data_IF_722123327426
#
_entry.id   IF_722123327426
#
_cell.length_a   1.000
_cell.length_b   1.000
_cell.length_c   1.000
_cell.angle_alpha   90.00
_cell.angle_beta   90.00
_cell.angle_gamma   90.00
#
_symmetry.space_group_name_H-M   'P 1'
#
loop_
_entity.id
_entity.type
_entity.pdbx_description
1 polymer ?
#
# COMPACT_ATOMS: atom_id res chain seq x y z
N UNK A 1 6.95 48.46 33.53
CA UNK A 1 7.59 46.91 32.17
C UNK A 1 6.78 45.61 31.92
N UNK A 2 5.97 46.06 30.77
CA UNK A 2 5.32 45.00 30.47
C UNK A 2 5.68 43.68 30.25
N UNK A 3 5.23 42.49 30.30
CA UNK A 3 5.59 41.60 30.43
C UNK A 3 5.13 40.67 29.35
N UNK A 4 6.17 40.31 28.22
CA UNK A 4 5.84 39.70 27.01
C UNK A 4 5.61 38.21 27.68
N UNK A 5 3.97 37.48 27.76
CA UNK A 5 4.25 36.49 27.75
C UNK A 5 4.33 35.36 26.73
N UNK A 6 5.65 34.45 26.78
CA UNK A 6 5.33 33.70 25.70
C UNK A 6 4.45 32.48 26.03
N UNK A 7 3.49 32.33 25.30
CA UNK A 7 2.88 31.37 25.00
C UNK A 7 3.87 30.30 23.85
N UNK A 8 4.35 29.32 24.82
CA UNK A 8 5.24 27.90 23.92
C UNK A 8 4.05 27.11 23.13
N UNK A 9 3.39 27.44 22.23
CA UNK A 9 2.54 26.54 21.31
C UNK A 9 3.49 25.21 21.31
N UNK A 10 3.50 24.29 21.88
CA UNK A 10 3.97 22.79 21.77
C UNK A 10 2.71 22.29 20.42
N UNK A 11 3.40 22.30 19.74
CA UNK A 11 2.66 21.59 18.53
C UNK A 11 2.81 20.09 19.22
N UNK A 12 1.37 19.65 18.89
CA UNK A 12 1.33 18.56 19.24
C UNK A 12 1.00 17.73 18.06
N UNK A 13 2.69 16.90 17.73
CA UNK A 13 2.83 16.17 17.11
C UNK A 13 1.36 14.62 17.14
N UNK A 14 0.29 14.88 16.50
CA UNK A 14 -1.00 13.85 17.18
C UNK A 14 -0.21 12.72 16.02
N UNK A 15 0.50 11.61 17.19
CA UNK A 15 0.54 9.80 17.05
C UNK A 15 -0.73 9.63 16.03
N UNK A 16 -0.28 9.07 14.69
CA UNK A 16 -1.24 7.98 14.40
C UNK A 16 -1.05 6.63 14.22
N UNK A 17 -2.04 6.13 13.92
CA UNK A 17 -2.38 4.82 13.89
C UNK A 17 -2.12 4.03 12.21
N UNK A 18 -1.21 4.01 11.41
CA UNK A 18 -1.32 3.99 10.41
C UNK A 18 -1.03 2.36 10.23
N UNK A 19 -2.22 1.80 8.79
CA UNK A 19 -1.68 0.30 8.48
C UNK A 19 -0.86 0.65 7.28
N UNK A 20 -0.21 -0.52 7.17
CA UNK A 20 0.26 -1.06 5.69
C UNK A 20 -0.23 -2.53 5.22
N UNK A 21 -0.57 -2.14 3.56
CA UNK A 21 -1.25 -3.77 4.01
C UNK A 21 -0.44 -4.23 2.28
N UNK A 22 0.18 -5.19 2.07
CA UNK A 22 1.02 -5.63 1.21
C UNK A 22 0.30 -6.72 0.66
N UNK A 23 0.15 -6.43 -0.96
CA UNK A 23 -0.54 -7.68 -2.04
C UNK A 23 0.50 -8.57 -2.10
N UNK A 24 0.57 -10.00 -1.17
CA UNK A 24 1.28 -11.28 -1.65
C UNK A 24 0.61 -12.26 -2.22
N UNK A 25 -0.27 -12.15 -3.51
CA UNK A 25 -1.27 -12.63 -4.26
C UNK A 25 -0.63 -13.59 -5.00
N UNK A 26 -0.67 -14.75 -5.66
CA UNK A 26 -0.11 -15.01 -6.92
C UNK A 26 0.25 -14.05 -8.47
N UNK A 27 -0.88 -13.31 -8.08
CA UNK A 27 -0.70 -12.00 -9.34
C UNK A 27 0.55 -11.16 -9.18
N UNK A 28 1.23 -10.89 -8.10
CA UNK A 28 1.95 -10.34 -7.78
C UNK A 28 3.49 -11.04 -7.79
N UNK A 29 3.71 -12.10 -8.25
CA UNK A 29 4.64 -12.99 -8.59
C UNK A 29 5.24 -12.41 -10.37
N UNK A 30 4.71 -11.14 -11.12
CA UNK A 30 5.08 -10.99 -12.26
C UNK A 30 6.34 -10.83 -11.98
N UNK A 31 7.10 -11.24 -13.38
CA UNK A 31 8.36 -10.77 -13.45
C UNK A 31 9.55 -11.94 -12.99
N UNK A 32 10.72 -11.63 -13.47
CA UNK A 32 12.02 -12.76 -12.51
C UNK A 32 12.93 -12.18 -11.99
N UNK A 33 13.29 -12.82 -11.07
CA UNK A 33 14.47 -12.45 -10.16
C UNK A 33 13.97 -11.26 -9.17
N UNK A 34 14.73 -10.21 -9.05
CA UNK A 34 14.80 -9.77 -7.52
C UNK A 34 13.67 -8.60 -8.06
N UNK A 35 12.80 -8.56 -9.48
CA UNK A 35 11.91 -7.24 -9.57
C UNK A 35 10.60 -7.97 -10.17
N UNK A 36 10.10 -8.05 -9.16
CA UNK A 36 8.25 -7.99 -9.17
C UNK A 36 7.94 -7.41 -8.46
N UNK A 37 6.66 -7.26 -8.69
CA UNK A 37 5.53 -6.18 -7.94
C UNK A 37 4.98 -6.70 -6.55
N UNK A 38 5.54 -7.41 -6.02
CA UNK A 38 5.98 -8.01 -4.67
C UNK A 38 6.78 -8.04 -4.04
N UNK A 39 8.01 -8.05 -4.80
CA UNK A 39 9.50 -7.23 -4.22
C UNK A 39 9.47 -5.48 -4.33
N UNK A 40 8.85 -5.21 -5.01
CA UNK A 40 8.59 -3.56 -5.32
C UNK A 40 7.86 -3.22 -3.75
N UNK A 41 6.82 -3.59 -4.16
CA UNK A 41 5.71 -3.63 -2.60
C UNK A 41 6.17 -3.69 -1.42
N UNK A 42 7.18 -4.49 -1.11
CA UNK A 42 7.82 -4.90 0.40
C UNK A 42 8.96 -3.96 0.29
N UNK A 43 9.58 -3.39 -0.46
CA UNK A 43 10.94 -2.42 -0.46
C UNK A 43 10.02 -0.88 -0.49
N UNK A 44 9.29 -0.76 -0.75
CA UNK A 44 8.00 0.42 -0.61
C UNK A 44 7.95 0.47 0.63
N UNK A 45 6.93 -0.65 1.30
CA UNK A 45 6.24 -0.73 2.86
C UNK A 45 7.44 -0.98 3.78
N UNK A 46 8.24 -1.13 3.34
CA UNK A 46 9.54 -1.58 4.33
C UNK A 46 10.27 0.56 4.60
N UNK A 47 10.22 1.10 3.32
CA UNK A 47 10.47 2.16 3.51
C UNK A 47 9.70 3.36 4.43
N UNK A 48 8.23 2.75 3.72
CA UNK A 48 7.01 4.13 4.86
C UNK A 48 7.05 3.60 6.21
N UNK A 49 7.74 2.12 6.76
CA UNK A 49 7.33 1.89 7.98
C UNK A 49 8.44 2.20 8.47
N UNK A 50 9.45 2.82 8.29
CA UNK A 50 10.82 3.29 8.85
C UNK A 50 10.54 4.62 8.31
N UNK A 51 9.96 5.24 8.06
CA UNK A 51 9.58 6.68 7.65
C UNK A 51 8.91 7.16 9.05
N UNK A 52 7.76 6.48 9.13
CA UNK A 52 6.51 6.55 10.22
C UNK A 52 6.70 6.25 11.55
N UNK A 53 8.33 5.08 11.89
CA UNK A 53 8.10 4.76 12.95
C UNK A 53 9.28 6.42 13.36
N UNK A 54 10.15 6.23 12.50
CA UNK A 54 11.27 7.53 12.89
C UNK A 54 9.88 9.09 12.85
N UNK A 55 9.33 9.31 12.77
CA UNK A 55 7.89 10.24 12.83
C UNK A 55 6.93 9.73 14.07
N UNK A 56 7.60 8.99 15.03
CA UNK A 56 6.88 8.12 16.34
C UNK A 56 5.45 7.69 16.20
N UNK A 57 4.80 7.56 15.03
CA UNK A 57 3.72 6.98 14.71
C UNK A 57 3.63 5.52 14.52
N UNK A 58 2.50 5.01 15.42
CA UNK A 58 2.19 3.44 15.46
C UNK A 58 2.34 3.03 13.78
N UNK A 59 2.34 2.01 13.68
CA UNK A 59 2.20 1.04 12.30
C UNK A 59 1.85 -0.30 12.59
N UNK A 60 1.14 -1.19 12.04
CA UNK A 60 0.39 -2.11 12.02
C UNK A 60 1.33 -2.76 10.37
N UNK A 61 1.63 -3.84 10.17
CA UNK A 61 1.58 -4.64 8.92
C UNK A 61 0.79 -6.03 8.56
N UNK A 62 -0.16 -5.82 7.31
CA UNK A 62 -0.91 -6.91 6.84
C UNK A 62 -0.29 -7.23 5.62
N UNK A 63 0.47 -8.85 5.27
CA UNK A 63 0.59 -9.25 4.41
C UNK A 63 -0.55 -10.14 3.60
N UNK A 64 -1.03 -10.21 3.05
CA UNK A 64 -2.18 -10.88 2.45
C UNK A 64 -1.99 -11.71 0.92
N UNK A 65 -2.42 -12.88 1.17
CA UNK A 65 -1.94 -13.91 -0.26
C UNK A 65 -2.86 -14.82 -0.09
N UNK A 66 -2.25 -16.21 0.35
CA UNK A 66 -3.10 -17.28 1.00
C UNK A 66 -3.98 -17.03 2.20
N UNK A 67 -3.47 -16.47 3.18
CA UNK A 67 -3.80 -16.05 4.40
C UNK A 67 -3.28 -14.62 4.24
N UNK A 68 -3.70 -14.00 5.84
CA UNK A 68 -3.60 -12.85 6.46
C UNK A 68 -2.07 -13.36 7.36
N UNK A 69 -0.99 -12.77 7.03
CA UNK A 69 0.28 -12.84 8.21
C UNK A 69 -0.44 -10.64 8.55
N UNK A 70 -0.10 -10.85 10.13
CA UNK A 70 -0.05 -9.83 10.69
C UNK A 70 1.07 -9.10 11.31
N UNK A 71 1.44 -8.07 11.52
CA UNK A 71 2.41 -7.65 12.99
C UNK A 71 1.58 -6.33 13.35
N UNK A 72 1.01 -6.58 14.27
CA UNK A 72 0.32 -5.82 15.53
C UNK A 72 0.64 -4.11 15.54
N UNK A 73 0.41 -3.08 15.73
CA UNK A 73 -0.10 -1.37 15.84
C UNK A 73 1.42 -1.96 17.31
N UNK A 74 2.45 -1.47 16.74
CA UNK A 74 3.74 -0.70 17.71
C UNK A 74 4.03 0.02 17.52
N UNK A 75 5.47 0.88 17.93
CA UNK A 75 6.41 1.64 17.59
C UNK A 75 7.56 1.35 18.13
N UNK A 76 8.77 1.86 17.11
CA UNK A 76 10.41 2.01 17.86
C UNK A 76 10.81 0.77 17.03
N UNK A 77 12.49 1.19 17.18
CA UNK A 77 13.44 0.38 16.22
C UNK A 77 13.04 -1.62 16.25
N UNK A 78 12.57 -2.27 17.86
CA UNK A 78 12.37 -3.41 17.93
C UNK A 78 11.14 -3.50 16.82
N UNK A 79 10.20 -2.74 17.07
CA UNK A 79 8.62 -2.81 15.79
C UNK A 79 9.31 -2.91 14.39
N UNK A 80 10.48 -2.04 13.62
CA UNK A 80 10.47 -1.97 12.67
C UNK A 80 11.19 -3.17 12.64
N UNK A 81 11.93 -3.77 13.12
CA UNK A 81 12.25 -4.88 13.16
C UNK A 81 11.70 -6.22 12.77
N UNK A 82 10.39 -6.21 13.61
CA UNK A 82 9.39 -7.60 13.20
C UNK A 82 9.12 -7.28 12.11
N UNK A 83 8.14 -5.67 11.40
CA UNK A 83 8.09 -5.37 10.14
C UNK A 83 9.03 -5.69 8.96
N UNK A 84 10.17 -5.61 9.05
CA UNK A 84 11.16 -5.82 8.31
C UNK A 84 11.28 -7.65 8.10
N UNK A 85 11.15 -8.03 8.76
CA UNK A 85 11.01 -9.33 9.16
C UNK A 85 10.06 -10.53 8.40
N UNK A 86 8.82 -9.87 8.51
CA UNK A 86 7.74 -10.41 8.29
C UNK A 86 8.04 -10.10 6.61
N UNK A 87 7.99 -8.53 6.02
CA UNK A 87 8.68 -8.48 4.79
C UNK A 87 9.38 -9.12 3.98
N UNK A 88 10.46 -9.56 4.30
CA UNK A 88 11.44 -10.47 4.10
C UNK A 88 10.56 -12.12 3.74
N UNK A 89 9.61 -12.48 4.55
CA UNK A 89 9.48 -13.52 4.45
C UNK A 89 8.07 -14.06 3.51
N UNK A 90 7.69 -12.70 2.92
CA UNK A 90 6.41 -12.81 2.47
C UNK A 90 6.61 -13.39 1.23
N UNK A 91 5.60 -14.26 0.37
CA UNK A 91 5.98 -15.17 -0.83
C UNK A 91 4.34 -14.90 -1.22
N UNK A 92 4.51 -15.00 -2.70
CA UNK A 92 3.58 -14.93 -3.82
C UNK A 92 2.64 -16.38 -3.48
N UNK A 93 1.72 -16.24 -2.83
CA UNK A 93 0.63 -17.30 -2.83
C UNK A 93 -1.04 -17.06 -2.74
N UNK A 94 -1.79 -17.63 -3.27
CA UNK A 94 -3.10 -17.82 -2.95
C UNK A 94 -3.59 -16.38 -4.16
N UNK A 95 -5.04 -16.11 -3.58
CA UNK A 95 -5.73 -15.32 -4.17
C UNK A 95 -6.43 -14.38 -3.57
N UNK A 96 -6.62 -14.29 -2.46
CA UNK A 96 -7.33 -13.76 -0.86
C UNK A 96 -7.56 -12.36 -2.19
N UNK A 97 -9.10 -11.74 -1.84
CA UNK A 97 -9.47 -10.66 -2.46
C UNK A 97 -9.42 -9.60 -1.38
N UNK A 98 -9.02 -7.94 -2.14
CA UNK A 98 -8.88 -7.43 -0.87
C UNK A 98 -10.24 -7.11 -0.26
N UNK A 99 -11.31 -6.35 -0.45
CA UNK A 99 -12.64 -6.82 -0.20
C UNK A 99 -12.82 -7.45 1.00
N UNK A 100 -12.23 -9.01 0.56
CA UNK A 100 -12.42 -10.17 2.54
C UNK A 100 -11.32 -9.63 3.22
N UNK A 101 -10.40 -9.00 3.01
CA UNK A 101 -8.98 -8.40 3.98
C UNK A 101 -9.62 -7.17 4.60
N UNK A 102 -10.22 -6.60 4.35
CA UNK A 102 -10.68 -5.05 4.35
C UNK A 102 -12.18 -5.38 5.30
N UNK A 103 -12.90 -6.17 4.85
CA UNK A 103 -13.56 -6.49 5.67
C UNK A 103 -13.31 -7.52 7.27
N UNK A 104 -12.32 -8.20 7.28
CA UNK A 104 -11.85 -8.58 8.41
C UNK A 104 -11.04 -7.93 9.27
N UNK A 105 -10.12 -6.94 8.72
CA UNK A 105 -9.30 -5.91 9.09
C UNK A 105 -10.33 -4.57 9.67
N UNK A 106 -11.08 -3.77 9.14
CA UNK A 106 -11.43 -3.07 9.71
C UNK A 106 -12.02 -2.62 10.69
N UNK A 107 -12.84 -3.96 11.57
CA UNK A 107 -13.32 -4.30 12.87
C UNK A 107 -12.73 -3.95 13.84
N UNK A 108 -10.97 -4.40 13.68
CA UNK A 108 -10.32 -4.36 14.90
C UNK A 108 -9.27 -3.09 14.72
N UNK A 109 -8.60 -1.74 13.73
CA UNK A 109 -8.46 -0.66 13.36
C UNK A 109 -9.00 0.49 14.13
N UNK A 110 -8.76 1.09 14.78
CA UNK A 110 -9.15 2.74 14.89
C UNK A 110 -9.64 3.28 13.76
N UNK A 111 -10.90 3.77 14.17
CA UNK A 111 -11.97 4.38 13.60
C UNK A 111 -10.96 5.81 12.47
N UNK A 112 -10.66 6.27 11.43
CA UNK A 112 -10.05 6.75 10.94
C UNK A 112 -8.60 6.61 10.53
N UNK A 113 -8.00 5.47 11.07
CA UNK A 113 -6.68 5.08 10.54
C UNK A 113 -6.29 5.17 9.16
N UNK A 114 -5.35 5.98 8.74
CA UNK A 114 -4.75 5.81 7.39
C UNK A 114 -4.20 4.22 7.12
N UNK A 115 -5.14 3.57 6.04
CA UNK A 115 -4.74 2.89 5.43
C UNK A 115 -3.47 3.15 3.83
N UNK A 116 -2.06 2.71 3.69
CA UNK A 116 -1.55 2.40 2.77
C UNK A 116 -1.46 1.07 2.13
N UNK A 117 -1.68 0.80 0.65
CA UNK A 117 -2.33 -0.34 -0.04
C UNK A 117 -1.09 -0.58 -1.06
N UNK A 118 -0.24 -1.39 -1.05
CA UNK A 118 0.91 -1.81 -1.78
C UNK A 118 0.44 -3.38 -2.37
N UNK A 119 -0.13 -2.60 -3.40
CA UNK A 119 -0.72 -3.71 -4.40
C UNK A 119 -0.17 -2.94 -6.10
N UNK A 120 -0.18 -4.48 -7.13
CA UNK A 120 -0.29 -4.17 -8.54
C UNK A 120 -1.61 -3.54 -9.35
N UNK A 121 -3.05 -4.23 -8.21
CA UNK A 121 -4.69 -3.84 -8.37
C UNK A 121 -4.82 -4.74 -9.24
N UNK A 122 -4.00 -5.99 -9.86
CA UNK A 122 -4.08 -7.01 -10.64
C UNK A 122 -5.29 -7.66 -10.35
N UNK A 123 -5.79 -8.64 -11.63
CA UNK A 123 -6.97 -9.61 -11.38
C UNK A 123 -7.82 -9.47 -9.70
N UNK A 124 -8.49 -8.23 -10.06
CA UNK A 124 -9.30 -8.15 -8.22
C UNK A 124 -10.36 -7.39 -8.54
N UNK A 125 -11.43 -7.84 -9.36
CA UNK A 125 -12.43 -7.36 -9.83
C UNK A 125 -13.50 -6.32 -8.66
N UNK A 126 -13.46 -6.92 -7.31
CA UNK A 126 -14.05 -6.13 -6.51
C UNK A 126 -13.48 -4.98 -5.89
N UNK A 127 -11.99 -4.86 -6.70
CA UNK A 127 -11.16 -3.25 -6.01
C UNK A 127 -12.02 -1.96 -5.73
N UNK A 128 -13.00 -1.76 -6.76
CA UNK A 128 -13.97 -0.69 -6.74
C UNK A 128 -14.93 -0.75 -5.83
N UNK A 129 -15.31 -1.37 -5.29
CA UNK A 129 -16.67 -2.10 -4.08
C UNK A 129 -15.75 -1.79 -2.95
N UNK A 130 -14.72 -2.72 -2.80
CA UNK A 130 -13.66 -2.83 -1.44
C UNK A 130 -13.43 -1.87 -1.22
N UNK A 131 -12.54 -0.40 -1.84
CA UNK A 131 -12.46 0.86 -1.55
C UNK A 131 -13.64 2.02 -0.90
N UNK A 132 -14.79 1.40 -2.06
CA UNK A 132 -15.68 2.21 -1.93
C UNK A 132 -16.36 1.76 -0.21
N UNK A 133 -16.72 0.67 -0.22
CA UNK A 133 -17.16 0.10 1.11
C UNK A 133 -16.58 0.65 2.20
N UNK A 134 -14.65 1.03 1.99
CA UNK A 134 -13.85 1.23 3.47
C UNK A 134 -13.73 2.79 3.22
N UNK A 135 -14.49 4.07 2.20
CA UNK A 135 -14.46 5.39 2.67
C UNK A 135 -15.84 5.22 3.23
N UNK A 136 -17.04 4.97 3.03
CA UNK A 136 -17.79 5.28 3.57
C UNK A 136 -18.06 4.72 5.31
N UNK A 137 -17.38 3.83 5.52
CA UNK A 137 -16.95 3.78 7.04
C UNK A 137 -15.77 4.89 7.65
N UNK A 138 -15.36 5.59 6.92
CA UNK A 138 -14.34 6.98 7.49
C UNK A 138 -13.38 6.36 7.54
N UNK A 139 -12.24 5.57 6.49
CA UNK A 139 -11.28 5.50 6.12
C UNK A 139 -10.97 5.97 4.96
N UNK A 140 -9.44 6.47 5.02
CA UNK A 140 -8.38 6.73 4.33
C UNK A 140 -8.04 5.86 3.31
N UNK A 141 -7.84 5.31 1.99
CA UNK A 141 -7.13 4.62 1.73
C UNK A 141 -5.41 4.99 0.63
N UNK A 142 -4.43 5.30 0.79
CA UNK A 142 -3.58 5.78 -0.38
C UNK A 142 -3.05 4.20 -0.73
N UNK A 143 -3.06 4.60 -2.12
CA UNK A 143 -2.67 3.20 -2.85
C UNK A 143 -1.41 3.24 -3.68
N UNK A 144 -0.20 2.56 -3.36
CA UNK A 144 1.30 2.56 -4.30
C UNK A 144 1.01 1.25 -5.56
N UNK A 145 1.07 1.17 -6.37
CA UNK A 145 0.68 0.43 -7.55
C UNK A 145 1.99 0.19 -8.06
N UNK A 146 2.51 -0.74 -8.09
CA UNK A 146 3.51 -1.33 -8.68
C UNK A 146 2.94 -2.03 -10.35
N UNK A 147 3.45 -1.68 -11.44
CA UNK A 147 2.78 -1.48 -12.87
C UNK A 147 3.51 -3.50 -13.19
N UNK A 148 2.41 -4.39 -13.08
CA UNK A 148 2.60 -5.33 -13.50
C UNK A 148 3.08 -5.83 -14.98
N UNK A 149 2.37 -4.82 -15.66
CA UNK A 149 2.48 -4.79 -17.01
C UNK A 149 3.58 -4.55 -17.64
N UNK A 150 4.62 -3.63 -16.95
CA UNK A 150 5.94 -2.96 -17.41
C UNK A 150 6.62 -3.99 -17.40
N UNK A 151 6.54 -5.07 -16.27
CA UNK A 151 7.55 -6.37 -16.00
C UNK A 151 7.13 -7.35 -16.88
N UNK A 152 6.04 -7.73 -17.29
CA UNK A 152 5.34 -8.61 -18.67
C UNK A 152 6.11 -8.07 -19.99
N UNK A 153 5.86 -6.46 -20.45
CA UNK A 153 6.56 -6.02 -21.78
C UNK A 153 7.92 -6.17 -21.64
N UNK A 154 8.41 -5.98 -20.03
CA UNK A 154 10.42 -6.01 -20.41
C UNK A 154 10.54 -7.95 -21.09
N UNK A 155 10.02 -8.55 -20.13
CA UNK A 155 9.89 -10.05 -20.58
C UNK A 155 9.29 -10.46 -21.62
N UNK A 156 8.74 -9.55 -22.50
CA UNK A 156 7.94 -10.16 -23.79
C UNK A 156 6.85 -11.31 -23.55
N UNK A 157 6.48 -10.89 -22.63
CA UNK A 157 5.80 -12.23 -22.51
C UNK A 157 4.42 -12.28 -22.86
N UNK A 158 3.50 -10.80 -23.12
CA UNK A 158 2.66 -10.68 -24.14
C UNK A 158 2.79 -9.44 -25.03
N UNK A 159 1.92 -10.24 -26.28
CA UNK A 159 1.80 -9.29 -27.22
C UNK A 159 1.71 -8.26 -27.04
N UNK A 160 1.70 -7.38 -28.15
CA UNK A 160 1.64 -5.87 -28.23
C UNK A 160 0.46 -5.58 -27.78
N UNK A 161 -0.64 -6.66 -29.07
CA UNK A 161 -2.18 -5.89 -28.62
C UNK A 161 -2.53 -5.99 -27.18
N UNK A 162 -2.60 -7.19 -26.88
CA UNK A 162 -3.26 -7.74 -25.68
C UNK A 162 -2.61 -6.71 -24.43
N UNK A 163 -1.17 -5.87 -24.37
CA UNK A 163 -0.34 -5.69 -24.00
C UNK A 163 -0.91 -3.79 -23.62
N UNK A 164 -1.86 -3.28 -25.31
CA UNK A 164 -2.45 -2.08 -25.17
C UNK A 164 -3.54 -2.20 -24.21
N UNK A 165 -4.74 -3.09 -24.45
CA UNK A 165 -5.82 -3.37 -24.05
C UNK A 165 -5.67 -3.60 -22.24
N UNK A 166 -4.83 -4.29 -21.86
CA UNK A 166 -4.34 -4.29 -20.54
C UNK A 166 -4.05 -2.81 -19.69
N UNK A 167 -3.42 -2.53 -20.37
CA UNK A 167 -2.79 -1.09 -20.09
C UNK A 167 -3.92 -0.03 -19.94
N UNK A 168 -5.07 0.09 -20.99
CA UNK A 168 -6.13 0.77 -21.25
C UNK A 168 -7.35 0.34 -20.23
N UNK A 169 -7.17 -0.53 -19.68
CA UNK A 169 -8.11 -1.58 -18.72
C UNK A 169 -7.04 -0.91 -17.43
N UNK A 170 -6.14 -0.81 -17.04
CA UNK A 170 -5.18 -0.51 -15.78
C UNK A 170 -5.68 1.08 -15.83
N UNK A 171 -5.66 1.53 -16.39
CA UNK A 171 -5.76 3.60 -16.33
C UNK A 171 -6.86 3.77 -15.97
N UNK A 172 -7.97 3.02 -16.84
CA UNK A 172 -9.50 3.10 -16.92
C UNK A 172 -9.97 2.92 -14.86
N UNK A 173 -9.02 1.53 -14.68
CA UNK A 173 -9.53 1.65 -12.91
C UNK A 173 -8.90 2.07 -12.33
N UNK A 174 -7.29 2.76 -12.46
CA UNK A 174 -6.66 4.07 -11.27
C UNK A 174 -7.68 4.75 -11.59
N UNK A 175 -8.44 5.35 -12.84
CA UNK A 175 -8.92 6.69 -13.05
C UNK A 175 -10.23 6.51 -12.33
N UNK A 176 -11.18 5.70 -12.39
CA UNK A 176 -12.59 5.40 -11.18
C UNK A 176 -11.69 5.41 -9.87
N UNK A 177 -10.59 4.76 -9.31
CA UNK A 177 -10.24 4.84 -7.94
C UNK A 177 -10.10 6.64 -7.44
N UNK A 178 -9.29 7.43 -8.52
CA UNK A 178 -9.30 8.56 -7.98
C UNK A 178 -10.22 9.03 -8.14
N UNK A 179 -11.80 8.91 -8.84
CA UNK A 179 -12.70 9.43 -9.08
C UNK A 179 -13.43 9.80 -7.72
N UNK A 180 -13.01 8.37 -6.85
CA UNK A 180 -13.66 8.04 -5.40
C UNK A 180 -13.05 9.18 -4.71
N UNK A 181 -11.95 9.95 -4.61
CA UNK A 181 -11.24 11.03 -4.22
C UNK A 181 -9.84 10.06 -2.92
N UNK A 182 -9.58 9.05 -3.70
CA UNK A 182 -8.23 8.11 -3.93
C UNK A 182 -7.55 8.53 -4.20
N UNK A 183 -6.24 9.00 -3.11
CA UNK A 183 -4.77 8.77 -3.80
C UNK A 183 -4.03 7.41 -4.31
N UNK A 184 -3.78 7.17 -5.92
CA UNK A 184 -3.05 6.27 -6.35
C UNK A 184 -2.16 6.62 -7.20
N UNK A 185 -0.61 6.42 -6.61
CA UNK A 185 0.72 6.85 -7.05
C UNK A 185 0.58 5.14 -8.11
N UNK A 186 0.57 5.46 -9.41
CA UNK A 186 0.90 4.43 -10.12
C UNK A 186 2.72 4.37 -10.32
N UNK A 187 2.91 3.03 -9.97
CA UNK A 187 4.67 3.57 -9.63
C UNK A 187 5.13 2.18 -10.90
N UNK A 188 5.61 2.88 -11.72
CA UNK A 188 6.49 2.56 -12.89
C UNK A 188 7.97 1.83 -12.64
N UNK A 189 8.43 0.57 -12.73
CA UNK A 189 9.61 0.06 -12.64
C UNK A 189 10.83 0.61 -12.25
N UNK A 190 10.93 1.81 -13.45
CA UNK A 190 11.92 2.36 -13.27
C UNK A 190 12.40 3.68 -12.39
N UNK A 191 10.98 4.08 -11.86
CA UNK A 191 10.97 5.03 -10.71
C UNK A 191 11.33 5.08 -9.26
N UNK A 192 12.18 5.79 -8.84
CA UNK A 192 11.85 5.90 -7.43
C UNK A 192 10.84 6.08 -6.68
N UNK A 193 10.40 5.30 -5.42
CA UNK A 193 9.58 5.29 -4.44
C UNK A 193 8.65 6.61 -4.60
N UNK A 194 9.68 7.73 -4.14
CA UNK A 194 9.06 8.47 -3.83
C UNK A 194 8.40 9.62 -4.81
N UNK A 195 9.10 8.86 -5.69
CA UNK A 195 8.34 9.87 -7.39
C UNK A 195 6.98 9.28 -7.41
N UNK A 196 6.18 8.50 -7.05
CA UNK A 196 5.20 7.38 -7.42
C UNK A 196 3.85 8.23 -6.20
N UNK A 197 4.47 8.81 -5.29
CA UNK A 197 3.40 9.54 -4.61
C UNK A 197 3.31 11.20 -4.99
N UNK A 198 4.00 11.45 -5.70
CA UNK A 198 4.22 12.89 -5.81
C UNK A 198 3.02 13.63 -7.54
N UNK A 199 3.06 12.34 -7.97
CA UNK A 199 2.16 12.28 -9.03
C UNK A 199 0.61 12.08 -8.92
N UNK A 200 -0.19 12.10 -7.89
CA UNK A 200 -1.56 12.07 -7.46
C UNK A 200 -1.90 13.13 -7.30
#
# INVERSE_FOLDING_TARGET
KKGKMMVNETVREDVMDVILLVDAREVSAVGGGKDTPLEMSCRAAATYAKQLLDERNNVALMIYGESIERVDLDRGEHHLFKILTALSSAKPQGNLKLEIVLKDLLPYIPSGSPLILFSSLDDDHTISEAFTNTISRGYTITTVSPSSLDFEERMKRIPAQPLLIARIERDNLISEIRSFGMQVGDWKSDEAVNTALQGG
#
